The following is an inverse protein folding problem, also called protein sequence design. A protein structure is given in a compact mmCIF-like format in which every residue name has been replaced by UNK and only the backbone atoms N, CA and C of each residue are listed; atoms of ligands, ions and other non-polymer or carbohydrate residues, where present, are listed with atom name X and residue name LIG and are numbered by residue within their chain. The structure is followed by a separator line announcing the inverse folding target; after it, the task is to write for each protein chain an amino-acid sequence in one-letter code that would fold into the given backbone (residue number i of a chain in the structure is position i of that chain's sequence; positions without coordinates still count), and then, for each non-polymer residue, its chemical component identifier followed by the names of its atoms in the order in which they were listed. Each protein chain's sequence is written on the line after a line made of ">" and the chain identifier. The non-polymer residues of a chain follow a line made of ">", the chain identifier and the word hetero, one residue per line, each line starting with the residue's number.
data_IF_195720075387
#
_entry.id   IF_195720075387
#
_cell.length_a   1.000
_cell.length_b   1.000
_cell.length_c   1.000
_cell.angle_alpha   90.00
_cell.angle_beta   90.00
_cell.angle_gamma   90.00
#
_symmetry.space_group_name_H-M   'P 1'
#
loop_
_entity.id
_entity.type
_entity.pdbx_description
1 polymer ?
#
# COMPACT_ATOMS: atom_id res chain seq x y z
N UNK A 1 -3.71 26.23 9.94
CA UNK A 1 -3.91 26.23 8.91
C UNK A 1 -2.28 27.38 7.92
N UNK A 2 -0.83 26.44 8.67
CA UNK A 2 0.31 26.76 8.66
C UNK A 2 0.90 25.46 8.23
N UNK A 3 0.22 24.39 8.61
CA UNK A 3 0.91 23.07 8.23
C UNK A 3 0.78 22.26 7.38
N UNK A 4 -0.04 22.66 6.38
CA UNK A 4 0.33 22.20 4.79
C UNK A 4 1.33 22.46 4.16
N UNK A 5 1.68 24.81 3.98
CA UNK A 5 2.33 24.59 3.39
C UNK A 5 3.89 24.55 3.82
N UNK A 6 3.92 24.27 5.57
CA UNK A 6 5.18 23.99 5.61
C UNK A 6 5.76 22.97 5.54
N UNK A 7 4.42 21.01 5.23
CA UNK A 7 4.67 20.33 4.38
C UNK A 7 5.36 20.53 2.98
N UNK A 8 4.83 21.38 2.30
CA UNK A 8 5.40 21.75 1.28
C UNK A 8 6.87 22.53 0.97
N UNK A 9 6.73 23.41 2.26
CA UNK A 9 8.10 23.90 2.03
C UNK A 9 9.42 22.60 2.07
N UNK A 10 9.23 21.66 3.11
CA UNK A 10 10.09 20.71 3.97
C UNK A 10 10.25 19.65 2.59
N UNK A 11 9.02 18.96 1.43
CA UNK A 11 8.80 18.39 0.42
C UNK A 11 9.92 19.47 -0.24
N UNK A 12 10.03 20.40 -0.66
CA UNK A 12 10.82 21.18 -1.62
C UNK A 12 12.27 20.93 -1.29
N UNK A 13 12.42 20.96 -0.14
CA UNK A 13 14.27 21.02 0.52
C UNK A 13 14.47 19.32 0.71
N UNK A 14 13.38 18.24 0.68
CA UNK A 14 13.92 17.43 0.36
C UNK A 14 13.99 16.29 2.15
N UNK A 15 13.12 17.48 3.22
CA UNK A 15 13.00 17.22 4.69
C UNK A 15 12.17 16.23 4.58
N UNK A 16 12.06 14.86 4.06
CA UNK A 16 11.04 13.81 4.38
C UNK A 16 10.48 13.64 5.72
N UNK A 17 11.47 13.79 6.51
CA UNK A 17 10.85 13.85 8.39
C UNK A 17 10.61 14.43 8.48
N UNK A 18 10.81 15.69 8.51
CA UNK A 18 10.29 17.42 8.77
C UNK A 18 8.93 17.65 8.16
N UNK A 19 8.66 17.35 7.15
CA UNK A 19 7.00 16.87 5.86
C UNK A 19 6.05 16.02 6.10
N UNK A 20 6.74 14.68 6.82
CA UNK A 20 5.96 14.00 7.41
C UNK A 20 4.96 14.07 8.50
N UNK A 21 5.95 14.87 9.94
CA UNK A 21 5.32 15.41 10.90
C UNK A 21 4.30 16.48 10.54
N UNK A 22 4.66 17.48 9.67
CA UNK A 22 3.82 18.60 8.99
C UNK A 22 2.58 18.56 8.49
N UNK A 23 2.66 17.44 8.14
CA UNK A 23 1.17 16.74 6.96
C UNK A 23 0.67 15.83 7.92
N UNK A 24 1.70 15.26 9.21
CA UNK A 24 0.51 14.50 10.18
C UNK A 24 -0.13 15.66 11.01
N UNK A 25 0.38 16.80 11.51
CA UNK A 25 -0.75 17.95 11.78
C UNK A 25 -1.40 18.54 11.01
N UNK A 26 -1.31 18.65 9.71
CA UNK A 26 -2.73 19.05 8.81
C UNK A 26 -3.59 17.98 8.71
N UNK A 27 -2.93 16.82 8.61
CA UNK A 27 -3.98 15.77 8.48
C UNK A 27 -5.28 15.69 9.82
N UNK A 28 -4.45 15.84 10.75
CA UNK A 28 -5.62 16.37 12.69
C UNK A 28 -6.73 17.15 12.04
N UNK A 29 -6.25 18.56 11.58
CA UNK A 29 -7.33 18.89 11.27
C UNK A 29 -8.44 18.62 9.85
N UNK A 30 -7.68 18.30 8.88
CA UNK A 30 -8.80 18.31 7.83
C UNK A 30 -9.47 16.89 7.50
N UNK A 31 -9.01 15.94 8.57
CA UNK A 31 -9.85 14.28 8.12
C UNK A 31 -10.96 14.65 9.26
N UNK A 32 -12.12 14.08 8.75
CA UNK A 32 -13.19 13.83 9.33
C UNK A 32 -13.25 13.22 10.71
N UNK A 33 -13.48 13.01 11.89
CA UNK A 33 -13.46 12.51 12.82
C UNK A 33 -14.00 10.91 12.64
N UNK A 34 -13.91 9.78 12.93
CA UNK A 34 -14.20 8.40 12.74
C UNK A 34 -15.95 8.62 13.44
N UNK A 35 -17.14 7.59 12.61
CA UNK A 35 -16.77 7.21 12.19
C UNK A 35 -17.45 7.78 10.27
N UNK A 36 -17.29 9.63 10.58
CA UNK A 36 -17.76 10.18 9.03
C UNK A 36 -16.78 9.19 7.73
N UNK A 37 -17.34 9.35 6.66
CA UNK A 37 -16.85 8.44 5.81
C UNK A 37 -15.98 9.55 4.85
N UNK A 38 -14.48 9.13 4.07
CA UNK A 38 -13.42 10.00 3.90
C UNK A 38 -13.70 10.14 2.14
N UNK A 39 -14.26 11.52 1.83
CA UNK A 39 -14.39 12.09 0.73
C UNK A 39 -12.68 11.81 -0.59
N UNK A 40 -12.91 11.93 -1.60
CA UNK A 40 -11.46 11.28 -2.76
C UNK A 40 -10.68 12.30 -1.96
N UNK A 41 -10.82 13.92 -1.78
CA UNK A 41 -9.81 15.03 -1.59
C UNK A 41 -9.02 14.54 -0.22
N UNK A 42 -9.79 13.67 1.01
CA UNK A 42 -9.29 13.24 2.39
C UNK A 42 -8.44 12.28 1.78
N UNK A 43 -9.04 11.04 1.17
CA UNK A 43 -7.80 9.77 0.97
C UNK A 43 -6.87 10.36 -0.30
N UNK A 44 -6.91 11.50 -0.98
CA UNK A 44 -5.74 12.24 -1.42
C UNK A 44 -4.46 12.12 -0.72
N UNK A 45 -4.91 12.89 0.56
CA UNK A 45 -4.20 13.63 1.57
C UNK A 45 -3.40 12.52 2.16
N UNK A 46 -4.58 11.61 2.32
CA UNK A 46 -3.67 10.41 3.45
C UNK A 46 -2.50 9.29 2.49
N UNK A 47 -3.06 9.43 1.10
CA UNK A 47 -1.96 8.73 0.13
C UNK A 47 -0.47 9.87 -0.09
N UNK A 48 -0.85 10.73 0.38
CA UNK A 48 0.18 11.77 -0.06
C UNK A 48 1.07 11.85 1.30
N UNK A 49 0.48 11.84 2.24
CA UNK A 49 1.55 11.08 3.99
C UNK A 49 2.08 9.91 3.73
N UNK A 50 1.25 8.87 3.19
CA UNK A 50 1.67 7.43 3.03
C UNK A 50 3.24 7.63 2.31
N UNK A 51 3.24 8.76 1.08
CA UNK A 51 4.32 8.54 -0.08
C UNK A 51 5.12 9.15 0.47
N UNK A 52 5.18 10.59 1.46
CA UNK A 52 6.04 10.93 2.68
C UNK A 52 6.84 10.37 3.51
N UNK A 53 5.97 9.82 4.25
CA UNK A 53 6.41 8.36 5.06
C UNK A 53 7.43 7.51 4.42
N UNK A 54 7.30 7.21 3.14
CA UNK A 54 7.68 5.73 2.52
C UNK A 54 8.99 6.56 2.11
N UNK A 55 8.98 7.53 1.74
CA UNK A 55 10.56 8.52 0.79
C UNK A 55 11.41 8.87 2.61
N UNK A 56 10.79 9.19 3.53
CA UNK A 56 11.09 9.20 5.12
C UNK A 56 11.96 8.17 5.52
N UNK A 57 11.66 6.24 4.98
CA UNK A 57 12.16 5.49 5.02
C UNK A 57 11.06 5.22 6.83
N UNK A 58 10.18 6.00 7.13
CA UNK A 58 9.68 5.45 8.29
C UNK A 58 8.35 4.95 8.03
N UNK A 59 8.71 3.06 8.34
CA UNK A 59 7.89 2.10 8.73
C UNK A 59 7.02 1.94 9.32
N UNK A 60 6.92 2.24 10.85
CA UNK A 60 6.59 2.84 12.32
C UNK A 60 5.00 3.80 11.90
N UNK A 61 5.65 4.96 11.19
CA UNK A 61 4.54 5.35 10.59
C UNK A 61 3.59 5.13 9.44
N UNK A 62 4.09 4.14 9.00
CA UNK A 62 3.54 3.44 7.48
C UNK A 62 2.44 2.65 8.38
N UNK A 63 3.07 1.65 9.47
CA UNK A 63 2.11 1.12 9.79
C UNK A 63 0.68 1.90 10.85
N UNK A 64 1.00 2.70 11.11
CA UNK A 64 0.68 3.38 12.35
C UNK A 64 -0.88 4.41 11.34
N UNK A 65 -0.47 4.82 9.74
CA UNK A 65 -1.12 5.13 9.21
C UNK A 65 -2.09 4.01 8.55
N UNK A 66 -1.61 2.96 7.91
CA UNK A 66 -2.70 1.83 7.86
C UNK A 66 -3.75 0.79 8.69
N UNK A 67 -3.02 1.19 10.23
CA UNK A 67 -3.73 0.74 11.54
C UNK A 67 -4.91 1.38 11.51
N UNK A 68 -4.81 2.73 11.02
CA UNK A 68 -5.63 3.87 11.59
C UNK A 68 -7.31 4.29 10.43
N UNK A 69 -6.09 4.34 9.27
CA UNK A 69 -7.24 4.42 7.74
C UNK A 69 -7.62 3.25 7.17
N UNK A 70 -6.54 1.88 6.85
CA UNK A 70 -7.04 0.50 6.21
C UNK A 70 -8.46 0.63 6.18
N UNK A 71 -9.51 0.69 7.08
CA UNK A 71 -10.77 0.37 6.68
C UNK A 71 -11.70 1.63 5.86
N UNK A 72 -11.33 3.08 6.05
CA UNK A 72 -11.89 4.22 6.12
C UNK A 72 -11.26 4.08 4.61
N UNK A 73 -10.44 3.78 3.98
CA UNK A 73 -9.68 3.85 2.87
C UNK A 73 -10.13 2.89 1.97
N UNK A 74 -10.61 1.26 2.44
CA UNK A 74 -11.27 0.74 1.31
C UNK A 74 -12.12 0.87 0.60
N UNK A 75 -12.23 0.53 -1.08
CA UNK A 75 -13.08 0.81 -2.19
C UNK A 75 -12.62 2.12 -2.84
N UNK A 76 -12.70 2.30 -3.88
CA UNK A 76 -12.15 3.32 -4.57
C UNK A 76 -11.14 3.37 -5.62
N UNK A 77 -10.37 4.12 -5.80
CA UNK A 77 -9.25 4.12 -6.81
C UNK A 77 -7.47 3.81 -6.46
N UNK A 78 -8.32 5.01 -5.21
CA UNK A 78 -6.89 5.18 -4.42
C UNK A 78 -6.84 3.70 -3.13
N UNK A 79 -7.54 3.25 -3.20
CA UNK A 79 -7.14 1.46 -1.95
C UNK A 79 -6.27 1.15 -1.97
N UNK A 80 -6.19 0.52 -3.29
CA UNK A 80 -4.91 -0.18 -3.85
C UNK A 80 -3.54 0.50 -3.53
N UNK A 81 -3.48 1.72 -4.25
CA UNK A 81 -2.00 2.47 -4.05
C UNK A 81 -1.49 2.40 -2.81
N UNK A 82 -2.76 2.73 -1.98
CA UNK A 82 -2.82 3.21 -0.33
C UNK A 82 -1.84 2.14 0.37
N UNK A 83 -3.04 0.76 0.29
CA UNK A 83 -2.47 -0.50 0.85
C UNK A 83 -1.08 -0.61 0.35
N UNK A 84 -0.41 -0.23 -1.36
CA UNK A 84 0.86 -1.50 -1.84
C UNK A 84 1.92 -0.08 -0.85
N UNK A 85 1.33 1.25 -1.03
CA UNK A 85 2.50 2.12 -0.07
C UNK A 85 3.17 1.56 1.74
N UNK A 86 1.64 1.19 2.21
CA UNK A 86 1.18 0.98 3.25
C UNK A 86 1.25 -0.48 3.76
N UNK A 87 2.43 -1.36 3.42
CA UNK A 87 2.04 -2.77 3.12
C UNK A 87 3.52 -2.68 3.98
N UNK A 88 3.95 -3.73 4.60
CA UNK A 88 4.54 -4.36 5.61
C UNK A 88 5.63 -4.68 4.60
N UNK A 89 7.24 -4.43 4.39
CA UNK A 89 8.18 -4.82 3.39
C UNK A 89 8.65 -6.39 4.21
N UNK A 90 8.48 -6.37 4.98
CA UNK A 90 8.89 -8.00 5.68
C UNK A 90 7.82 -8.88 5.43
N UNK A 91 6.23 -8.56 5.54
CA UNK A 91 5.52 -9.37 4.77
C UNK A 91 5.66 -10.06 3.28
N UNK A 92 6.15 -8.94 2.35
CA UNK A 92 6.78 -9.76 1.16
C UNK A 92 7.57 -10.62 1.37
N UNK A 93 8.62 -10.42 2.38
CA UNK A 93 9.80 -11.42 2.00
C UNK A 93 9.27 -12.75 2.86
N UNK A 94 8.58 -12.68 4.28
CA UNK A 94 8.16 -13.84 4.50
C UNK A 94 7.11 -14.55 3.85
N UNK A 95 6.41 -14.23 2.62
CA UNK A 95 5.23 -14.65 1.52
C UNK A 95 6.18 -15.10 0.51
N UNK A 96 7.52 -14.77 0.89
CA UNK A 96 8.64 -15.03 -0.43
C UNK A 96 8.40 -17.11 -0.74
N UNK A 97 8.76 -18.11 0.42
CA UNK A 97 8.72 -19.37 0.23
C UNK A 97 6.95 -20.05 -0.22
N UNK A 98 5.56 -19.27 0.08
CA UNK A 98 4.71 -19.47 -0.51
C UNK A 98 4.93 -18.97 -2.01
N UNK A 99 5.07 -17.80 -2.37
CA UNK A 99 5.17 -17.61 -3.65
C UNK A 99 6.26 -18.40 -4.63
N UNK A 100 7.05 -18.46 -3.78
CA UNK A 100 7.94 -19.82 -4.59
C UNK A 100 7.20 -21.27 -5.15
N UNK A 101 6.78 -21.60 -4.26
CA UNK A 101 5.73 -22.80 -3.96
C UNK A 101 5.03 -22.78 -5.03
N UNK A 102 4.14 -21.45 -5.24
CA UNK A 102 2.84 -21.18 -6.06
C UNK A 102 3.67 -21.24 -7.25
N UNK A 103 4.88 -20.67 -7.43
CA UNK A 103 5.49 -20.52 -9.11
C UNK A 103 6.21 -21.72 -9.86
N UNK A 104 6.27 -22.63 -8.45
CA UNK A 104 6.98 -24.32 -8.88
C UNK A 104 5.70 -24.79 -9.39
N UNK A 105 4.32 -24.70 -8.32
CA UNK A 105 2.93 -25.34 -8.78
C UNK A 105 2.62 -25.24 -10.75
N UNK A 106 3.06 -23.77 -11.17
CA UNK A 106 2.46 -23.13 -12.09
C UNK A 106 3.89 -23.83 -12.69
N UNK A 107 4.72 -23.77 -13.12
CA UNK A 107 5.82 -24.06 -13.50
C UNK A 107 6.06 -25.46 -14.17
N UNK A 108 5.71 -26.57 -12.92
CA UNK A 108 5.14 -28.04 -13.34
C UNK A 108 3.92 -28.37 -14.06
N UNK A 109 3.36 -27.41 -14.61
CA UNK A 109 2.55 -27.75 -15.45
C UNK A 109 2.80 -27.66 -17.30
N UNK A 110 3.80 -28.16 -17.75
CA UNK A 110 4.16 -28.34 -18.99
C UNK A 110 3.40 -29.61 -19.72
N UNK A 111 3.58 -30.78 -18.72
CA UNK A 111 3.53 -32.16 -19.30
C UNK A 111 1.96 -32.41 -19.25
N UNK A 112 1.41 -32.60 -18.36
CA UNK A 112 -0.04 -32.72 -18.41
C UNK A 112 -0.90 -32.61 -19.18
N UNK A 113 -0.88 -30.89 -19.62
CA UNK A 113 -1.60 -29.81 -20.58
C UNK A 113 -1.65 -30.64 -22.13
N UNK A 114 0.12 -30.66 -22.22
CA UNK A 114 0.80 -31.48 -23.75
C UNK A 114 0.07 -33.21 -24.10
N UNK A 115 -0.54 -33.58 -22.78
CA UNK A 115 -0.89 -35.04 -23.22
C UNK A 115 -2.56 -34.86 -23.32
N UNK A 116 -2.80 -33.68 -22.77
CA UNK A 116 -4.45 -33.13 -23.45
C UNK A 116 -4.64 -32.19 -24.12
N UNK A 117 -3.40 -31.95 -25.15
CA UNK A 117 -3.76 -31.49 -26.42
C UNK A 117 -2.99 -32.10 -27.41
N UNK A 118 -2.08 -33.03 -27.43
CA UNK A 118 -1.92 -34.44 -28.07
C UNK A 118 -3.06 -35.34 -28.27
N UNK A 119 -4.01 -35.54 -27.53
CA UNK A 119 -5.11 -36.43 -28.00
C UNK A 119 -5.21 -37.79 -27.54
N UNK A 120 -4.12 -38.27 -27.05
CA UNK A 120 -3.48 -39.21 -26.62
C UNK A 120 -5.00 -39.87 -25.23
N UNK A 121 -5.15 -41.00 -25.63
CA UNK A 121 -6.35 -41.89 -24.63
C UNK A 121 -5.62 -41.88 -23.58
N UNK A 122 -6.00 -41.50 -22.41
CA UNK A 122 -6.07 -42.11 -20.84
C UNK A 122 -6.52 -43.14 -20.67
N UNK A 123 -6.33 -44.69 -21.14
CA UNK A 123 -6.62 -45.95 -20.61
C UNK A 123 -6.25 -45.75 -18.79
N UNK A 124 -7.12 -46.53 -18.43
CA UNK A 124 -7.74 -46.37 -16.97
C UNK A 124 -6.77 -47.40 -16.21
#
# INVERSE_FOLDING_TARGET
>A
PGAEALAELLINAQDWTGAAAAMAEHLRTALPAAPEPLTDSHRLLLLRQAAILALAGDTAGLALLRSQYADRMQGGRLAEPFAALTADPLRGLADLPRLQRELRLFQGMPARLEALRTGGPVTR
#
